data_IF_804381641836
#
_entry.id   IF_804381641836
#
_cell.length_a   1.000
_cell.length_b   1.000
_cell.length_c   1.000
_cell.angle_alpha   90.00
_cell.angle_beta   90.00
_cell.angle_gamma   90.00
#
_symmetry.space_group_name_H-M   'P 1'
#
loop_
_entity.id
_entity.type
_entity.pdbx_description
1 polymer ?
#
# COMPACT_ATOMS: atom_id res chain seq x y z
N UNK A 1 -8.79 20.82 -42.49
CA UNK A 1 -8.38 20.90 -41.79
C UNK A 1 -9.27 20.96 -40.38
N UNK A 2 -10.12 21.76 -40.49
CA UNK A 2 -11.45 21.92 -39.58
C UNK A 2 -12.67 20.52 -38.85
N UNK A 3 -12.68 19.73 -39.78
CA UNK A 3 -13.30 18.29 -39.96
C UNK A 3 -12.54 17.51 -39.14
N UNK A 4 -11.04 17.56 -39.21
CA UNK A 4 -10.47 16.47 -38.31
C UNK A 4 -10.34 16.94 -36.66
N UNK A 5 -10.31 18.11 -36.54
CA UNK A 5 -10.31 18.46 -35.20
C UNK A 5 -11.55 18.53 -34.49
N UNK A 6 -12.65 18.76 -35.79
CA UNK A 6 -14.05 18.51 -34.47
C UNK A 6 -14.15 16.47 -34.05
N UNK A 7 -13.58 15.91 -35.17
CA UNK A 7 -13.94 14.34 -35.30
C UNK A 7 -12.83 14.48 -33.57
N UNK A 8 -11.61 14.65 -33.50
CA UNK A 8 -10.93 14.92 -31.88
C UNK A 8 -11.21 15.25 -31.15
N UNK A 9 -11.81 16.18 -31.28
CA UNK A 9 -12.60 16.82 -30.24
C UNK A 9 -13.74 15.89 -29.48
N UNK A 10 -14.70 15.24 -30.55
CA UNK A 10 -15.79 14.48 -30.44
C UNK A 10 -15.23 12.85 -29.52
N UNK A 11 -14.44 12.01 -29.90
CA UNK A 11 -13.90 11.00 -29.88
C UNK A 11 -13.69 11.13 -28.26
N UNK A 12 -12.37 12.18 -27.98
CA UNK A 12 -11.89 12.70 -26.84
C UNK A 12 -13.07 12.92 -25.75
N UNK A 13 -14.31 13.26 -26.21
CA UNK A 13 -15.35 13.62 -25.60
C UNK A 13 -16.11 12.38 -24.93
N UNK A 14 -16.51 11.83 -26.16
CA UNK A 14 -17.13 10.06 -25.65
C UNK A 14 -15.85 9.39 -24.74
N UNK A 15 -14.82 9.27 -25.25
CA UNK A 15 -13.71 8.25 -24.74
C UNK A 15 -13.90 8.74 -23.20
N UNK A 16 -13.82 10.43 -22.89
CA UNK A 16 -13.60 10.77 -21.34
C UNK A 16 -15.04 10.49 -20.53
N UNK A 17 -16.16 10.20 -21.31
CA UNK A 17 -17.46 10.06 -21.03
C UNK A 17 -17.75 8.75 -20.70
N UNK A 18 -17.09 7.26 -21.37
CA UNK A 18 -17.43 5.98 -21.45
C UNK A 18 -16.18 5.31 -21.08
N UNK A 19 -15.14 5.73 -20.84
CA UNK A 19 -13.90 5.23 -20.66
C UNK A 19 -13.09 6.09 -19.42
N UNK A 20 -13.26 6.12 -18.08
CA UNK A 20 -12.49 6.57 -17.16
C UNK A 20 -10.94 6.97 -17.89
N UNK A 21 -10.40 8.29 -17.84
CA UNK A 21 -9.01 8.61 -18.48
C UNK A 21 -8.05 7.75 -18.04
N UNK A 22 -7.38 6.38 -18.22
CA UNK A 22 -6.30 5.70 -17.85
C UNK A 22 -5.26 6.21 -17.78
N UNK A 23 -4.96 6.91 -16.64
CA UNK A 23 -3.58 7.12 -16.17
C UNK A 23 -2.89 6.42 -16.12
N UNK A 24 -1.86 5.95 -16.46
CA UNK A 24 -0.73 4.69 -16.09
C UNK A 24 -1.04 4.57 -14.67
N UNK A 25 -1.42 3.09 -14.45
CA UNK A 25 -0.90 3.07 -12.92
C UNK A 25 0.44 3.26 -11.82
N UNK A 26 0.15 3.78 -10.97
CA UNK A 26 1.62 4.47 -10.06
C UNK A 26 2.11 3.00 -10.16
N UNK A 27 3.08 2.46 -10.41
CA UNK A 27 3.63 0.95 -10.52
C UNK A 27 5.13 1.23 -9.42
N UNK A 28 5.71 2.29 -9.24
CA UNK A 28 6.84 2.53 -8.76
C UNK A 28 6.96 3.44 -7.77
N UNK A 29 7.91 3.56 -6.68
CA UNK A 29 7.85 4.68 -5.76
C UNK A 29 8.49 5.84 -6.23
N UNK A 30 8.79 5.27 -7.22
CA UNK A 30 9.51 7.06 -8.35
C UNK A 30 8.78 7.64 -8.80
N UNK A 31 7.29 6.46 -9.23
CA UNK A 31 6.57 7.57 -10.02
C UNK A 31 5.30 8.11 -9.32
N UNK A 32 5.55 7.82 -8.16
CA UNK A 32 4.22 8.23 -6.90
C UNK A 32 5.32 9.96 -6.91
N UNK A 33 6.65 9.37 -7.02
CA UNK A 33 7.33 10.69 -6.34
C UNK A 33 7.21 11.77 -7.39
N UNK A 34 7.42 11.23 -8.79
CA UNK A 34 7.15 12.01 -9.81
C UNK A 34 5.74 12.32 -9.94
N UNK A 35 5.32 11.99 -9.46
CA UNK A 35 3.46 12.52 -9.73
C UNK A 35 2.89 12.88 -8.55
N UNK A 36 3.75 13.49 -7.80
CA UNK A 36 3.45 14.28 -6.34
C UNK A 36 2.60 13.15 -5.78
N UNK A 37 2.63 12.28 -5.25
CA UNK A 37 1.68 11.06 -4.40
C UNK A 37 2.17 10.69 -3.32
N UNK A 38 2.28 11.33 -2.15
CA UNK A 38 2.78 11.16 -1.28
C UNK A 38 2.45 10.06 -0.47
N UNK A 39 3.46 8.75 -0.36
CA UNK A 39 3.13 7.63 0.70
C UNK A 39 3.48 7.67 1.82
N UNK A 40 2.55 7.94 2.92
CA UNK A 40 2.42 8.12 4.19
C UNK A 40 3.39 7.18 4.97
N UNK A 41 4.29 7.19 5.61
CA UNK A 41 4.96 6.45 6.72
C UNK A 41 5.21 7.06 7.69
N UNK A 42 5.25 5.86 9.12
CA UNK A 42 5.70 6.38 10.42
C UNK A 42 7.11 5.79 10.50
N UNK A 43 7.62 7.42 11.32
CA UNK A 43 8.93 7.27 11.52
C UNK A 43 9.94 5.76 12.15
N UNK A 44 9.11 5.05 13.44
CA UNK A 44 9.78 3.57 13.42
C UNK A 44 9.31 2.65 12.09
N UNK A 45 8.57 2.96 11.77
CA UNK A 45 8.81 2.38 10.14
C UNK A 45 9.96 2.29 9.24
N UNK A 46 10.78 3.21 9.38
CA UNK A 46 11.68 3.60 8.51
C UNK A 46 12.86 2.29 8.35
N UNK A 47 13.14 2.25 9.91
CA UNK A 47 13.95 1.05 10.25
C UNK A 47 13.65 -0.59 9.09
N UNK A 48 12.09 -0.93 9.00
CA UNK A 48 12.20 -1.63 8.60
C UNK A 48 12.15 -1.67 6.78
N UNK A 49 11.63 -0.18 6.80
CA UNK A 49 12.17 0.07 5.17
C UNK A 49 13.43 -0.06 4.97
N UNK A 50 14.13 0.33 5.39
CA UNK A 50 16.04 -0.06 5.49
C UNK A 50 16.40 -1.44 5.55
N UNK A 51 15.59 -2.36 6.46
CA UNK A 51 16.10 -3.77 6.63
C UNK A 51 15.67 -4.23 5.69
N UNK A 52 14.50 -4.30 5.01
CA UNK A 52 14.07 -5.28 3.69
C UNK A 52 14.95 -4.79 2.40
N UNK A 53 15.37 -3.48 2.07
CA UNK A 53 15.56 -2.80 0.51
C UNK A 53 17.01 -2.46 0.68
N UNK A 54 17.09 -2.13 1.90
CA UNK A 54 18.35 -1.45 1.93
C UNK A 54 18.76 -0.19 2.52
N UNK A 55 19.65 0.60 2.60
CA UNK A 55 19.87 2.03 2.50
C UNK A 55 20.15 3.26 1.28
N UNK A 56 20.45 2.31 0.66
CA UNK A 56 20.50 2.96 -0.70
C UNK A 56 19.03 3.13 -1.34
N UNK A 57 18.15 2.51 -0.89
CA UNK A 57 16.93 2.07 -1.84
C UNK A 57 16.09 3.41 -0.92
N UNK A 58 16.33 3.76 0.14
CA UNK A 58 16.09 4.68 1.04
C UNK A 58 16.34 6.06 0.67
N UNK A 59 17.68 6.19 0.56
CA UNK A 59 17.91 7.20 0.38
C UNK A 59 17.67 8.19 -1.28
N UNK A 60 17.38 6.88 -2.15
CA UNK A 60 16.97 7.02 -3.42
C UNK A 60 15.48 7.84 -3.51
N UNK A 61 14.66 7.04 -2.45
CA UNK A 61 13.42 7.06 -2.58
C UNK A 61 12.81 7.77 -1.53
N UNK A 62 13.30 8.10 -0.54
CA UNK A 62 13.01 8.85 0.57
C UNK A 62 11.95 10.10 0.46
N UNK A 63 12.36 10.95 -1.27
CA UNK A 63 11.46 12.05 -1.54
C UNK A 63 9.86 11.36 -2.04
N UNK A 64 9.53 10.24 -2.26
CA UNK A 64 8.24 9.50 -2.43
C UNK A 64 7.36 9.41 -1.22
N UNK A 65 7.86 9.42 0.11
CA UNK A 65 7.56 9.33 1.37
C UNK A 65 7.09 10.83 1.95
N UNK A 66 6.27 10.63 3.07
CA UNK A 66 5.57 11.92 3.63
C UNK A 66 6.05 10.94 5.12
N UNK A 67 6.58 11.51 5.82
CA UNK A 67 7.17 10.90 6.86
C UNK A 67 6.15 11.47 8.12
N UNK A 68 5.03 10.65 8.89
CA UNK A 68 4.75 10.98 10.89
C UNK A 68 5.51 10.51 11.71
N UNK A 69 4.97 11.35 12.63
CA UNK A 69 6.28 11.05 13.62
C UNK A 69 5.90 9.95 14.69
N UNK A 70 4.41 9.50 14.70
CA UNK A 70 3.98 8.53 15.27
C UNK A 70 3.22 7.31 14.60
N UNK A 71 3.06 6.07 15.26
CA UNK A 71 1.95 5.06 14.09
C UNK A 71 0.73 5.82 14.62
N UNK A 72 0.47 6.28 15.63
CA UNK A 72 -1.11 6.61 15.87
C UNK A 72 -1.49 7.41 14.60
N UNK A 73 -0.68 8.78 14.72
CA UNK A 73 -1.17 9.46 13.41
C UNK A 73 -1.07 8.97 11.56
N UNK A 74 -0.52 7.55 11.84
CA UNK A 74 -0.56 7.39 10.64
C UNK A 74 -1.79 6.51 10.51
N UNK A 75 -2.08 5.88 11.71
CA UNK A 75 -3.27 5.27 11.73
C UNK A 75 -4.60 5.93 11.58
N UNK A 76 -4.19 6.97 12.24
CA UNK A 76 -5.75 8.21 12.24
C UNK A 76 -5.82 8.41 11.44
N UNK A 77 -4.73 8.68 10.43
CA UNK A 77 -4.89 9.42 8.94
C UNK A 77 -5.73 7.97 7.88
N UNK A 78 -5.19 6.81 8.10
CA UNK A 78 -5.10 5.94 7.63
C UNK A 78 -6.67 5.32 7.56
N UNK A 79 -7.45 5.75 8.62
CA UNK A 79 -8.52 5.08 10.22
C UNK A 79 -9.10 6.19 9.07
N UNK A 80 -9.58 7.19 8.94
CA UNK A 80 -10.13 8.73 8.09
C UNK A 80 -10.02 8.65 6.69
N UNK A 81 -9.27 7.57 6.01
CA UNK A 81 -8.92 6.81 4.85
C UNK A 81 -8.85 8.27 3.94
N UNK A 82 -7.94 8.96 4.24
CA UNK A 82 -7.56 10.14 3.69
C UNK A 82 -6.63 10.35 2.42
N UNK A 83 -7.69 10.87 1.67
CA UNK A 83 -6.95 10.42 0.27
C UNK A 83 -5.63 11.76 -0.34
N UNK A 84 -5.13 12.51 0.47
CA UNK A 84 -4.21 13.19 0.14
C UNK A 84 -2.69 12.24 0.35
N UNK A 85 -2.93 10.59 0.73
CA UNK A 85 -1.58 10.29 0.75
C UNK A 85 -1.84 8.80 0.00
N UNK A 86 -0.86 7.93 -0.06
CA UNK A 86 -0.82 6.88 -0.30
C UNK A 86 -0.10 5.57 1.32
N UNK A 87 -0.55 5.03 1.34
CA UNK A 87 -0.35 4.12 2.68
C UNK A 87 0.61 2.71 2.25
N UNK A 88 1.46 2.42 3.18
CA UNK A 88 2.08 1.59 3.05
C UNK A 88 1.02 0.43 4.02
N UNK A 89 0.75 -1.04 3.57
CA UNK A 89 0.11 -1.65 4.30
C UNK A 89 0.37 -3.20 4.54
N UNK A 90 0.41 -4.26 5.71
CA UNK A 90 0.23 -5.54 5.56
C UNK A 90 -0.67 -5.67 4.42
N UNK A 91 -0.48 -6.98 3.31
CA UNK A 91 -1.98 -7.07 2.50
C UNK A 91 -2.34 -8.11 3.02
N UNK A 92 -2.48 -8.54 4.30
CA UNK A 92 -3.53 -9.27 5.07
C UNK A 92 -4.44 -8.22 5.61
N UNK A 93 -4.22 -6.84 5.81
CA UNK A 93 -4.91 -5.96 6.58
C UNK A 93 -5.78 -5.48 4.95
N UNK A 94 -5.48 -5.48 3.64
CA UNK A 94 -6.42 -5.18 2.53
C UNK A 94 -7.81 -5.45 2.68
N UNK A 95 -8.09 -6.54 2.90
CA UNK A 95 -9.50 -7.29 2.71
C UNK A 95 -10.18 -6.09 3.50
N UNK A 96 -10.37 -5.82 4.90
CA UNK A 96 -10.59 -4.98 5.31
C UNK A 96 -11.01 -3.64 5.32
N UNK A 97 -9.78 -2.88 4.59
CA UNK A 97 -10.03 -1.80 3.69
C UNK A 97 -10.64 -1.52 2.42
N UNK A 98 -10.39 -2.67 1.48
CA UNK A 98 -11.42 -3.19 0.71
C UNK A 98 -13.04 -2.99 1.03
N UNK A 99 -13.39 -3.73 2.24
CA UNK A 99 -14.54 -3.98 2.33
C UNK A 99 -15.38 -2.27 3.43
N UNK A 100 -14.53 -1.64 3.75
CA UNK A 100 -14.97 -0.34 4.19
C UNK A 100 -14.65 0.58 3.12
N UNK A 101 -14.51 0.51 2.15
CA UNK A 101 -14.43 1.78 0.58
C UNK A 101 -15.89 1.31 0.15
N UNK A 102 -16.69 0.42 0.35
CA UNK A 102 -17.76 -0.23 -0.13
C UNK A 102 -18.75 0.82 0.31
N UNK A 103 -18.89 1.40 1.28
CA UNK A 103 -19.75 2.75 1.97
C UNK A 103 -19.43 4.24 1.08
N UNK A 104 -18.24 4.09 0.28
CA UNK A 104 -17.84 5.28 -0.79
C UNK A 104 -18.55 5.15 -2.35
N UNK A 105 -19.00 5.67 -2.46
CA UNK A 105 -19.75 6.20 -4.24
C UNK A 105 -18.50 5.72 -5.12
N UNK A 106 -17.54 5.63 -4.82
CA UNK A 106 -15.95 4.96 -5.46
C UNK A 106 -15.05 4.55 -4.92
N UNK A 107 -14.52 3.51 -4.90
CA UNK A 107 -12.80 2.96 -4.54
C UNK A 107 -12.13 4.04 -4.40
N UNK A 108 -12.05 4.72 -2.92
CA UNK A 108 -10.78 5.28 -2.93
C UNK A 108 -9.06 5.01 -3.06
N UNK A 109 -9.07 3.89 -2.54
CA UNK A 109 -7.59 3.32 -2.81
C UNK A 109 -7.85 2.21 -3.59
N UNK A 110 -6.23 1.70 -3.81
CA UNK A 110 -6.15 0.27 -4.92
C UNK A 110 -5.31 -0.17 -4.03
N UNK A 111 -5.06 -1.26 -3.92
CA UNK A 111 -3.23 -2.08 -3.79
C UNK A 111 -3.18 -2.20 -4.85
N UNK A 112 -1.04 -2.02 -4.53
CA UNK A 112 -0.29 -2.43 -6.15
C UNK A 112 0.10 -3.44 -5.59
N UNK A 113 0.25 -4.41 -6.57
CA UNK A 113 1.06 -5.84 -6.27
C UNK A 113 2.55 -5.53 -6.87
N UNK A 114 3.09 -3.94 -7.62
CA UNK A 114 4.33 -3.86 -7.64
C UNK A 114 5.10 -3.01 -6.50
N UNK A 115 4.44 -2.05 -6.09
CA UNK A 115 4.82 -1.48 -4.44
C UNK A 115 4.74 -2.23 -3.55
N UNK A 116 5.89 -2.39 -3.50
CA UNK A 116 6.13 -3.16 -2.33
C UNK A 116 7.51 -3.45 -1.35
N UNK A 117 8.08 -3.21 0.18
CA UNK A 117 9.18 -3.25 0.02
C UNK A 117 9.49 -4.21 0.67
N UNK A 118 8.82 -5.42 0.94
CA UNK A 118 8.74 -7.16 0.94
C UNK A 118 7.80 -7.76 0.70
N UNK A 119 8.33 -8.95 0.52
CA UNK A 119 7.01 -9.87 0.58
C UNK A 119 6.99 -10.88 1.19
N UNK A 120 6.19 -11.92 1.54
CA UNK A 120 6.07 -12.57 2.49
C UNK A 120 6.70 -12.59 4.16
N UNK A 121 6.45 -11.28 4.64
CA UNK A 121 6.87 -10.91 5.88
C UNK A 121 6.11 -12.44 6.72
N UNK A 122 6.74 -12.46 7.37
CA UNK A 122 6.32 -13.86 8.53
C UNK A 122 6.09 -13.59 9.42
N UNK A 123 4.84 -13.55 9.76
CA UNK A 123 4.49 -13.41 10.96
C UNK A 123 4.63 -14.49 12.05
N UNK A 124 5.17 -13.65 13.01
CA UNK A 124 5.87 -15.25 14.41
C UNK A 124 5.20 -14.85 15.15
N UNK A 125 4.90 -15.47 16.15
CA UNK A 125 4.76 -15.70 17.19
C UNK A 125 6.08 -15.61 18.42
N UNK A 126 6.85 -14.25 18.50
CA UNK A 126 8.06 -14.23 20.09
C UNK A 126 7.75 -15.35 21.26
N UNK A 127 8.18 -15.82 21.09
CA UNK A 127 8.17 -16.67 22.21
C UNK A 127 9.67 -16.97 23.11
N UNK A 128 9.88 -16.62 24.26
CA UNK A 128 10.85 -16.63 24.99
C UNK A 128 11.60 -17.92 25.51
N UNK A 129 13.14 -17.63 25.20
CA UNK A 129 13.53 -18.94 25.20
C UNK A 129 13.55 -19.91 26.33
N UNK A 130 13.40 -19.81 27.25
CA UNK A 130 12.33 -20.11 28.54
C UNK A 130 11.19 -20.40 28.71
N UNK A 131 10.64 -20.28 28.25
CA UNK A 131 8.69 -20.53 27.91
C UNK A 131 8.69 -22.53 27.92
N UNK A 132 8.14 -22.61 29.16
CA UNK A 132 7.79 -23.84 29.27
C UNK A 132 6.70 -24.53 28.18
N UNK A 133 6.13 -23.88 27.56
CA UNK A 133 5.25 -23.97 26.61
C UNK A 133 5.68 -23.82 25.37
N UNK A 134 6.62 -23.22 24.75
CA UNK A 134 7.27 -23.46 23.53
C UNK A 134 6.94 -24.35 22.89
N UNK A 135 7.13 -25.52 23.24
CA UNK A 135 6.95 -27.40 22.34
C UNK A 135 5.70 -27.58 21.59
N UNK A 136 4.93 -27.01 22.60
CA UNK A 136 3.15 -27.49 23.00
C UNK A 136 2.86 -26.59 21.80
N UNK A 137 3.34 -25.32 22.09
CA UNK A 137 2.78 -23.89 21.20
C UNK A 137 3.39 -24.42 19.74
N UNK A 138 4.28 -24.88 19.59
CA UNK A 138 5.46 -25.30 18.12
C UNK A 138 4.38 -26.11 17.86
N UNK A 139 3.72 -26.89 17.96
CA UNK A 139 3.18 -28.72 17.75
C UNK A 139 1.75 -28.04 17.46
N UNK A 140 1.43 -27.15 18.48
CA UNK A 140 -0.11 -26.95 18.06
C UNK A 140 -0.17 -25.97 16.80
N UNK A 141 0.79 -25.17 16.51
CA UNK A 141 0.73 -24.08 15.65
C UNK A 141 1.03 -24.98 14.00
N UNK A 142 1.75 -26.07 14.03
CA UNK A 142 2.09 -26.78 13.12
C UNK A 142 0.90 -27.71 13.05
N UNK A 143 0.19 -28.13 13.49
CA UNK A 143 -1.42 -29.28 13.60
C UNK A 143 -2.31 -27.78 13.41
N UNK A 144 -2.16 -27.24 13.23
CA UNK A 144 -3.14 -26.01 12.95
C UNK A 144 -3.03 -25.62 11.51
N UNK A 145 -1.80 -25.60 11.43
CA UNK A 145 -1.98 -24.95 10.06
C UNK A 145 -1.91 -26.56 9.03
N UNK A 146 -1.67 -27.56 9.53
CA UNK A 146 -2.27 -28.99 8.80
C UNK A 146 -3.45 -28.93 8.38
N UNK A 147 -4.17 -28.64 9.19
CA UNK A 147 -5.78 -28.81 9.43
C UNK A 147 -6.66 -27.78 8.94
N UNK A 148 -6.33 -26.71 8.52
CA UNK A 148 -6.76 -25.54 7.58
C UNK A 148 -8.00 -25.18 8.47
#
# INVERSE_FOLDING_TARGET
>A
LGGMLGNFFSTNLVKWLTVPPHEEPIESFRDAAKRNVKIQLAEPAISDVKFYRGEDFWKENSDAFYIVKTIDEYQANMRKMDTRYGYVMESLAWPIIEHRQRYFTHPLFRLSESLYYTKGSLLSLPISENCIYKNLLSHFYLRSRESG
#
